data_IF_973526628920
#
_entry.id   IF_973526628920
#
_cell.length_a   1.000
_cell.length_b   1.000
_cell.length_c   1.000
_cell.angle_alpha   90.00
_cell.angle_beta   90.00
_cell.angle_gamma   90.00
#
_symmetry.space_group_name_H-M   'P 1'
#
loop_
_entity.id
_entity.type
_entity.pdbx_description
1 polymer ?
#
# COMPACT_ATOMS: atom_id res chain seq x y z
N UNK A 1 -21.91 14.56 -6.19
CA UNK A 1 -20.99 14.23 -4.94
C UNK A 1 -19.81 15.05 -4.92
N UNK A 2 -19.09 15.66 -4.19
CA UNK A 2 -17.97 16.59 -4.23
C UNK A 2 -17.03 15.72 -4.61
N UNK A 3 -16.37 14.65 -4.16
CA UNK A 3 -15.41 13.44 -4.16
C UNK A 3 -15.13 13.21 -5.77
N UNK A 4 -14.01 12.12 -5.86
CA UNK A 4 -13.86 12.24 -7.89
C UNK A 4 -13.40 10.81 -7.62
N UNK A 5 -13.72 10.04 -8.09
CA UNK A 5 -13.38 8.39 -7.87
C UNK A 5 -12.81 7.90 -9.06
N UNK A 6 -11.84 7.31 -9.15
CA UNK A 6 -10.88 6.74 -10.28
C UNK A 6 -10.39 5.13 -9.67
N UNK A 7 -11.12 4.29 -10.83
CA UNK A 7 -10.52 2.95 -10.73
C UNK A 7 -9.96 2.39 -12.16
N UNK A 8 -9.70 0.94 -11.29
CA UNK A 8 -8.52 0.24 -12.66
C UNK A 8 -8.22 -1.41 -11.91
N UNK A 9 -7.65 -1.56 -13.39
CA UNK A 9 -7.06 -2.95 -12.81
C UNK A 9 -5.19 -3.72 -13.74
N UNK A 10 -4.65 -3.70 -13.06
CA UNK A 10 -3.26 -3.83 -12.90
C UNK A 10 -3.21 -5.43 -13.50
N UNK A 11 -2.40 -5.60 -14.39
CA UNK A 11 -1.69 -7.36 -14.56
C UNK A 11 -1.13 -7.51 -14.20
N UNK A 12 -0.62 -8.95 -13.26
CA UNK A 12 0.79 -9.32 -13.12
C UNK A 12 1.25 -10.17 -14.09
N UNK A 13 2.39 -9.93 -15.15
CA UNK A 13 3.03 -10.97 -15.70
C UNK A 13 3.99 -11.51 -15.78
N UNK A 14 4.43 -12.87 -15.83
CA UNK A 14 5.63 -13.27 -15.88
C UNK A 14 6.87 -12.61 -17.04
N UNK A 15 8.22 -13.15 -16.59
CA UNK A 15 9.00 -12.77 -17.56
C UNK A 15 10.42 -13.86 -17.44
N UNK A 16 9.80 -14.91 -16.70
CA UNK A 16 10.54 -16.29 -16.45
C UNK A 16 10.52 -17.14 -17.97
N UNK A 17 11.40 -17.62 -18.58
CA UNK A 17 11.62 -18.29 -19.69
C UNK A 17 10.13 -19.50 -19.86
N UNK A 18 9.63 -19.96 -18.84
CA UNK A 18 8.58 -20.72 -19.25
C UNK A 18 7.23 -20.17 -18.59
N UNK A 19 7.21 -19.39 -18.35
CA UNK A 19 5.78 -18.71 -18.26
C UNK A 19 5.95 -17.37 -18.98
N UNK A 20 6.61 -17.27 -19.90
CA UNK A 20 7.12 -15.81 -20.62
C UNK A 20 5.71 -15.07 -20.85
N UNK A 21 5.34 -13.54 -20.23
CA UNK A 21 3.61 -13.00 -20.74
C UNK A 21 2.82 -13.42 -20.33
N UNK A 22 2.76 -14.54 -19.49
CA UNK A 22 2.09 -15.18 -19.11
C UNK A 22 1.33 -14.92 -18.02
N UNK A 23 -0.20 -14.26 -17.62
CA UNK A 23 -1.14 -14.05 -16.29
C UNK A 23 -0.03 -14.66 -15.02
N UNK A 24 -0.07 -13.93 -14.06
CA UNK A 24 0.82 -14.53 -12.40
C UNK A 24 -0.82 -14.19 -11.69
N UNK A 25 -1.74 -13.46 -11.69
CA UNK A 25 -2.54 -12.62 -11.13
C UNK A 25 -2.81 -11.21 -11.69
N UNK A 26 -3.44 -10.32 -10.51
CA UNK A 26 -3.67 -9.02 -10.78
C UNK A 26 -3.43 -8.48 -9.66
N UNK A 27 -4.35 -6.87 -9.92
CA UNK A 27 -4.93 -5.72 -8.57
C UNK A 27 -5.45 -5.40 -9.38
N UNK A 28 -7.26 -5.46 -8.97
CA UNK A 28 -7.79 -3.81 -8.57
C UNK A 28 -7.55 -2.82 -7.50
N UNK A 29 -7.98 -1.92 -7.86
CA UNK A 29 -7.90 -0.49 -7.36
C UNK A 29 -8.85 0.53 -7.51
N UNK A 30 -9.40 0.80 -6.40
CA UNK A 30 -10.15 2.09 -5.88
C UNK A 30 -9.56 3.00 -5.43
N UNK A 31 -9.29 4.38 -6.16
CA UNK A 31 -9.31 5.57 -5.28
C UNK A 31 -9.93 6.61 -4.97
N UNK A 32 -10.29 7.16 -4.18
CA UNK A 32 -11.43 8.35 -3.86
C UNK A 32 -10.35 9.56 -3.35
N UNK A 33 -10.76 10.55 -4.04
CA UNK A 33 -10.26 12.13 -3.98
C UNK A 33 -11.15 12.46 -2.96
N UNK A 34 -11.03 12.95 -1.95
CA UNK A 34 -11.87 14.14 -1.37
C UNK A 34 -11.69 15.59 -1.52
N UNK A 35 -12.77 16.23 -1.27
CA UNK A 35 -12.96 17.79 -1.29
C UNK A 35 -12.02 18.40 -0.49
N UNK A 36 -11.33 18.25 0.37
CA UNK A 36 -10.16 18.80 0.84
C UNK A 36 -9.17 18.25 0.84
N UNK A 37 -8.92 17.69 -0.47
CA UNK A 37 -7.35 17.27 -1.17
C UNK A 37 -6.66 15.73 -0.46
N UNK A 38 -7.80 15.20 0.00
CA UNK A 38 -7.13 13.65 1.25
C UNK A 38 -7.99 12.54 -0.35
N UNK A 39 -6.44 11.71 0.40
CA UNK A 39 -7.46 10.59 -1.14
C UNK A 39 -7.25 9.37 0.04
N UNK A 40 -8.15 7.90 -0.34
CA UNK A 40 -8.39 6.85 0.09
C UNK A 40 -7.58 5.88 -1.31
N UNK A 41 -6.69 5.33 -1.40
CA UNK A 41 -6.64 4.25 -1.68
C UNK A 41 -6.86 2.57 -1.51
N UNK A 42 -7.70 2.09 -2.28
CA UNK A 42 -8.03 0.77 -1.94
C UNK A 42 -7.45 -0.24 -3.10
N UNK A 43 -6.70 -1.22 -2.65
CA UNK A 43 -6.50 -2.27 -3.81
C UNK A 43 -6.38 -3.51 -2.87
N UNK A 44 -6.90 -4.49 -3.98
CA UNK A 44 -6.82 -6.12 -3.76
C UNK A 44 -5.99 -6.55 -5.04
N UNK A 45 -4.98 -7.12 -4.22
CA UNK A 45 -4.01 -7.96 -4.85
C UNK A 45 -4.15 -9.59 -5.35
N UNK A 46 -4.36 -10.18 -6.42
CA UNK A 46 -4.07 -11.59 -6.08
C UNK A 46 -3.10 -11.89 -7.06
N UNK A 47 -1.65 -13.04 -6.51
CA UNK A 47 -0.88 -13.82 -7.16
C UNK A 47 -1.28 -14.92 -7.33
N UNK A 48 -1.79 -15.34 -8.37
CA UNK A 48 -2.24 -17.14 -8.88
C UNK A 48 -1.16 -18.18 -8.53
N UNK A 49 0.08 -17.83 -9.73
CA UNK A 49 1.44 -17.99 -9.79
C UNK A 49 2.59 -17.96 -9.27
N UNK A 50 3.59 -18.92 -8.34
CA UNK A 50 3.02 -19.94 -8.52
C UNK A 50 2.10 -20.38 -7.05
N UNK A 51 1.72 -21.37 -7.00
CA UNK A 51 1.11 -21.96 -5.49
C UNK A 51 2.32 -22.28 -4.50
N UNK A 52 1.21 -21.42 -3.22
CA UNK A 52 0.44 -21.40 -2.96
C UNK A 52 0.07 -19.53 -3.50
N UNK A 53 -1.51 -19.35 -3.72
CA UNK A 53 -1.77 -18.20 -3.97
C UNK A 53 -1.37 -17.32 -2.88
N UNK A 54 -1.32 -15.79 -3.65
CA UNK A 54 -1.31 -14.55 -2.27
C UNK A 54 -2.32 -13.38 -2.63
N UNK A 55 -2.93 -13.17 -1.92
CA UNK A 55 -3.78 -12.31 -1.91
C UNK A 55 -3.48 -11.22 -0.73
N UNK A 56 -3.21 -9.91 -0.74
CA UNK A 56 -3.37 -8.61 -0.79
C UNK A 56 -4.18 -8.11 -0.63
N UNK A 57 -5.14 -7.09 0.80
CA UNK A 57 -6.09 -5.98 0.64
C UNK A 57 -5.34 -5.01 1.28
N UNK A 58 -5.41 -4.25 0.95
CA UNK A 58 -4.80 -2.17 1.59
C UNK A 58 -5.54 -1.52 1.48
N UNK A 59 -6.03 -0.84 2.40
CA UNK A 59 -6.64 0.46 2.51
C UNK A 59 -5.25 1.24 2.90
N UNK A 60 -5.08 2.86 2.63
CA UNK A 60 -4.07 3.55 2.25
C UNK A 60 -4.72 5.12 2.29
N UNK A 61 -4.73 5.78 2.92
CA UNK A 61 -4.82 7.33 3.41
C UNK A 61 -4.21 8.09 3.53
N UNK A 62 -3.91 9.37 2.59
CA UNK A 62 -3.23 9.99 2.60
C UNK A 62 -3.83 11.07 2.48
N UNK A 63 -2.83 12.80 3.41
CA UNK A 63 -3.32 14.04 3.35
C UNK A 63 -2.99 14.54 2.08
N UNK A 64 -3.38 16.09 1.81
CA UNK A 64 -3.41 17.08 0.64
C UNK A 64 -2.21 17.39 -0.02
N UNK A 65 -0.82 16.56 1.19
CA UNK A 65 0.59 17.01 0.70
C UNK A 65 1.05 15.74 0.24
N UNK A 66 0.05 14.36 0.05
CA UNK A 66 0.49 13.44 -0.36
C UNK A 66 0.98 12.43 1.02
N UNK A 67 0.72 12.69 1.90
CA UNK A 67 1.33 11.95 2.91
C UNK A 67 0.48 11.30 3.71
N UNK A 68 1.00 9.57 4.14
CA UNK A 68 0.27 9.01 4.98
C UNK A 68 -0.21 9.21 6.39
N UNK A 69 -1.73 9.03 6.65
CA UNK A 69 -2.48 9.12 7.57
C UNK A 69 -2.68 7.82 8.34
N UNK A 70 -3.10 6.95 7.82
CA UNK A 70 -3.63 5.89 7.90
C UNK A 70 -3.28 4.68 7.14
N UNK A 71 -3.49 3.43 7.65
CA UNK A 71 -3.44 2.38 6.13
C UNK A 71 -3.64 0.73 7.02
N UNK A 72 -4.45 0.24 6.34
CA UNK A 72 -4.47 -0.93 6.93
C UNK A 72 -4.38 -2.12 5.65
N UNK A 73 -3.58 -3.32 6.27
CA UNK A 73 -2.88 -4.55 5.27
C UNK A 73 -3.59 -5.60 5.90
N UNK A 74 -4.04 -6.51 4.93
CA UNK A 74 -4.32 -8.18 4.93
C UNK A 74 -3.78 -8.70 4.21
N UNK A 75 -3.36 -10.00 4.84
CA UNK A 75 -2.23 -11.21 3.74
C UNK A 75 -3.05 -12.39 3.85
N UNK A 76 -3.57 -12.83 2.88
CA UNK A 76 -3.61 -14.21 2.68
C UNK A 76 -3.07 -15.72 2.13
N UNK A 77 -2.80 -16.35 2.27
CA UNK A 77 -1.81 -17.05 1.44
C UNK A 77 -2.35 -18.86 1.08
N UNK A 78 -2.96 -19.27 0.41
CA UNK A 78 -3.47 -20.02 0.15
C UNK A 78 -5.04 -20.37 0.64
N UNK A 79 -5.91 -19.30 0.90
CA UNK A 79 -6.38 -19.12 1.77
C UNK A 79 -6.49 -19.24 3.07
N UNK A 80 -5.16 -19.38 3.51
CA UNK A 80 -5.22 -19.37 4.92
C UNK A 80 -4.85 -17.52 5.42
N UNK A 81 -5.33 -17.60 7.07
CA UNK A 81 -5.09 -15.83 7.00
C UNK A 81 -3.69 -15.96 7.21
N UNK A 82 -2.67 -14.72 7.40
CA UNK A 82 -1.41 -14.58 7.53
C UNK A 82 -1.04 -13.50 8.37
N UNK A 83 -1.70 -12.67 8.49
CA UNK A 83 -2.45 -11.75 9.26
C UNK A 83 -2.82 -10.16 8.68
N UNK A 84 -3.14 -9.47 9.75
CA UNK A 84 -3.41 -7.91 9.22
C UNK A 84 -2.38 -7.18 10.19
N UNK A 85 -2.01 -5.48 9.67
CA UNK A 85 -1.81 -4.76 9.98
C UNK A 85 -2.58 -3.57 9.89
N UNK A 86 -2.45 -2.36 11.41
CA UNK A 86 -2.90 -1.22 11.18
C UNK A 86 -1.49 -0.19 11.98
N UNK A 87 -2.05 0.93 10.88
CA UNK A 87 -0.72 1.93 10.52
C UNK A 87 -1.72 3.16 11.13
N UNK A 88 -0.75 3.83 11.87
CA UNK A 88 -1.49 5.43 12.26
C UNK A 88 0.13 6.44 11.75
N UNK A 89 -0.13 6.80 11.40
CA UNK A 89 1.15 8.08 11.40
C UNK A 89 0.70 9.32 11.54
N UNK A 90 1.21 9.41 12.89
CA UNK A 90 1.30 10.86 13.11
C UNK A 90 2.71 12.03 12.78
N UNK A 91 2.92 12.92 11.70
CA UNK A 91 3.85 13.12 11.27
C UNK A 91 3.44 14.69 10.91
N UNK A 92 4.45 15.37 11.12
CA UNK A 92 4.51 16.72 10.98
C UNK A 92 5.22 17.30 9.79
N UNK A 93 5.27 18.59 9.27
CA UNK A 93 5.20 18.77 8.07
C UNK A 93 6.52 18.62 7.63
N UNK A 94 7.52 18.20 8.37
CA UNK A 94 9.15 17.36 7.94
C UNK A 94 8.93 16.17 7.38
N UNK A 95 8.01 15.70 8.06
CA UNK A 95 7.40 14.40 8.03
C UNK A 95 8.75 13.56 8.98
N UNK A 96 8.75 14.11 10.09
CA UNK A 96 9.31 13.59 11.87
C UNK A 96 8.19 13.19 12.37
N UNK A 97 7.98 12.69 13.24
CA UNK A 97 6.79 11.88 14.19
C UNK A 97 6.78 10.71 14.57
N UNK A 98 5.43 10.18 14.93
CA UNK A 98 5.49 8.91 15.81
C UNK A 98 4.58 8.07 14.45
N UNK A 99 5.14 6.59 14.59
CA UNK A 99 4.08 5.94 13.47
C UNK A 99 3.81 4.75 14.71
N UNK A 100 2.38 4.63 14.74
CA UNK A 100 1.82 3.17 15.14
C UNK A 100 1.64 2.11 14.44
N UNK A 101 2.13 1.27 14.78
CA UNK A 101 1.27 -0.46 14.06
C UNK A 101 0.93 -1.30 15.50
N UNK A 102 -0.68 -1.48 15.29
CA UNK A 102 -0.74 -2.83 15.73
C UNK A 102 -1.35 -3.38 14.83
N UNK A 103 -0.56 -4.58 15.03
CA UNK A 103 -0.75 -5.97 14.00
C UNK A 103 -0.93 -7.13 14.73
N UNK A 104 -1.66 -8.40 13.85
CA UNK A 104 -1.98 -9.60 14.61
C UNK A 104 -1.85 -10.54 13.27
N UNK A 105 -0.75 -11.89 13.48
CA UNK A 105 -0.90 -12.91 12.41
C UNK A 105 -0.35 -14.09 13.24
N UNK A 106 -0.86 -15.45 12.89
CA UNK A 106 -0.20 -16.90 13.66
C UNK A 106 1.05 -16.60 13.53
N UNK A 107 1.83 -16.03 13.30
CA UNK A 107 3.32 -16.34 13.64
C UNK A 107 3.69 -15.45 14.39
N UNK A 108 3.07 -14.26 14.60
CA UNK A 108 3.68 -13.06 15.61
C UNK A 108 2.86 -12.88 16.68
N UNK A 109 1.46 -13.68 16.96
CA UNK A 109 0.42 -13.24 17.81
C UNK A 109 0.14 -11.75 17.72
N UNK A 110 -0.25 -11.20 18.75
CA UNK A 110 -0.42 -9.49 18.58
C UNK A 110 0.71 -8.80 18.73
N UNK A 111 0.86 -7.86 18.09
CA UNK A 111 2.30 -6.83 18.14
C UNK A 111 1.31 -5.87 18.58
N UNK A 112 1.85 -4.50 18.87
CA UNK A 112 1.76 -3.32 19.17
C UNK A 112 2.83 -2.85 19.32
N UNK A 113 3.58 -1.09 18.58
CA UNK A 113 4.63 -0.58 18.36
C UNK A 113 4.19 0.78 18.01
N UNK A 114 5.34 1.60 18.99
CA UNK A 114 5.35 2.82 18.27
C UNK A 114 6.93 3.22 18.24
N UNK A 115 7.04 3.60 16.79
CA UNK A 115 8.40 4.29 16.42
C UNK A 115 8.38 5.66 16.13
N UNK A 116 9.49 6.24 16.47
CA UNK A 116 9.91 7.71 16.38
C UNK A 116 10.33 7.39 14.55
N UNK A 117 10.37 8.35 13.93
CA UNK A 117 10.96 8.29 12.61
C UNK A 117 12.47 8.81 12.82
N UNK A 118 13.31 8.25 12.06
CA UNK A 118 14.17 8.89 11.75
C UNK A 118 14.70 9.65 10.40
N UNK A 119 14.20 10.65 10.72
CA UNK A 119 14.34 11.76 9.04
C UNK A 119 12.80 11.63 8.59
N UNK A 120 13.19 12.15 7.15
CA UNK A 120 11.48 12.74 6.69
C UNK A 120 10.95 11.94 5.90
N UNK A 121 10.13 11.04 7.09
CA UNK A 121 9.03 10.17 5.97
C UNK A 121 7.91 10.98 5.12
N UNK A 122 7.92 10.38 4.19
CA UNK A 122 6.92 10.96 2.83
C UNK A 122 6.28 9.76 2.43
N UNK A 123 6.23 9.03 2.39
CA UNK A 123 5.72 7.54 1.70
C UNK A 123 5.37 6.56 2.61
N UNK A 124 4.90 5.27 2.35
CA UNK A 124 4.27 4.21 3.15
C UNK A 124 4.25 3.32 1.49
N UNK A 125 5.26 2.02 1.49
CA UNK A 125 5.32 1.21 0.90
C UNK A 125 4.13 -0.23 1.08
N UNK A 126 2.73 -0.28 0.63
CA UNK A 126 2.42 -0.76 1.10
C UNK A 126 2.09 -2.60 0.25
N UNK A 127 3.15 -2.26 -0.89
CA UNK A 127 3.16 -3.88 -1.55
C UNK A 127 2.47 -3.80 -3.01
N UNK A 128 0.95 -3.30 -2.84
CA UNK A 128 0.20 -3.04 -4.21
C UNK A 128 1.40 -2.21 -5.49
N UNK A 129 1.18 -2.70 -6.50
CA UNK A 129 1.91 -1.49 -7.69
C UNK A 129 0.93 -0.34 -7.39
N UNK A 130 0.12 -0.63 -7.97
CA UNK A 130 -0.79 0.82 -7.90
C UNK A 130 -0.24 1.96 -6.68
N UNK A 131 -0.07 1.40 -5.46
CA UNK A 131 0.53 2.28 -4.33
C UNK A 131 1.84 2.36 -4.97
N UNK A 132 2.69 1.31 -5.02
CA UNK A 132 4.15 1.94 -5.39
C UNK A 132 3.99 2.98 -6.62
N UNK A 133 3.49 2.68 -7.77
CA UNK A 133 3.43 3.51 -8.67
C UNK A 133 2.64 5.26 -8.14
N UNK A 134 1.50 5.19 -7.32
CA UNK A 134 1.35 6.18 -6.25
C UNK A 134 1.93 6.94 -5.76
N UNK A 135 3.34 6.24 -4.76
CA UNK A 135 4.28 6.66 -3.92
C UNK A 135 5.27 7.73 -4.82
N UNK A 136 5.40 7.74 -6.12
CA UNK A 136 6.28 8.34 -6.70
C UNK A 136 6.18 9.35 -6.56
N UNK A 137 4.75 9.98 -6.83
CA UNK A 137 4.36 11.73 -6.70
C UNK A 137 5.05 12.24 -5.00
N UNK A 138 5.72 11.49 -4.68
CA UNK A 138 6.70 12.14 -3.29
C UNK A 138 8.02 12.12 -3.73
N UNK A 139 8.22 11.96 -5.02
CA UNK A 139 9.69 12.32 -5.02
C UNK A 139 9.62 13.70 -6.24
N UNK A 140 10.20 14.39 -5.39
CA UNK A 140 10.52 15.84 -5.93
C UNK A 140 11.90 15.11 -7.32
N UNK A 141 11.22 15.10 -8.95
CA UNK A 141 11.91 14.92 -9.85
C UNK A 141 12.84 15.78 -10.08
N UNK A 142 12.34 17.47 -9.83
CA UNK A 142 13.36 18.47 -10.71
C UNK A 142 14.98 18.24 -10.06
N UNK A 143 15.39 17.21 -9.02
CA UNK A 143 16.47 16.92 -8.67
C UNK A 143 17.59 16.03 -9.92
N UNK A 144 16.48 15.59 -10.89
CA UNK A 144 16.70 14.75 -11.37
C UNK A 144 16.83 13.39 -11.08
N UNK A 145 16.88 12.04 -12.27
CA UNK A 145 16.53 10.99 -11.64
C UNK A 145 17.42 10.27 -10.68
N UNK A 146 17.29 9.65 -9.29
CA UNK A 146 17.98 9.43 -8.72
C UNK A 146 18.72 7.54 -9.10
#
# INVERSE_FOLDING_TARGET
MKHKNIFGRIAYTSKKPELMDQSRGYETFHITKHGDGKLTLRAHCEIEEPEPTVMRDVILSTDHNNKPIDCFIRLTVGDEFMGSGWFCFDLDETGDGIIECESYGPSIDRISQKQKTNGRFHSFGTHPIVGDGFNCKSIDISNGPV
#
